data_IF_221635032109
#
_entry.id   IF_221635032109
#
_cell.length_a   1.000
_cell.length_b   1.000
_cell.length_c   1.000
_cell.angle_alpha   90.00
_cell.angle_beta   90.00
_cell.angle_gamma   90.00
#
_symmetry.space_group_name_H-M   'P 1'
#
loop_
_entity.id
_entity.type
_entity.pdbx_description
1 polymer ?
#
# COMPACT_ATOMS: atom_id res chain seq x y z
N UNK A 1 22.11 -11.44 -12.16
CA UNK A 1 21.31 -10.60 -13.04
C UNK A 1 19.71 -10.92 -13.68
N UNK A 2 19.92 -12.29 -13.90
CA UNK A 2 18.67 -12.78 -14.63
C UNK A 2 17.68 -13.05 -13.60
N UNK A 3 18.00 -13.68 -12.83
CA UNK A 3 17.07 -14.11 -10.99
C UNK A 3 16.22 -12.75 -10.63
N UNK A 4 16.91 -11.53 -10.73
CA UNK A 4 16.60 -10.37 -9.57
C UNK A 4 15.92 -9.55 -10.43
N UNK A 5 15.98 -9.43 -11.96
CA UNK A 5 14.94 -8.61 -12.88
C UNK A 5 13.63 -9.43 -13.10
N UNK A 6 13.70 -10.78 -12.74
CA UNK A 6 12.71 -11.42 -12.89
C UNK A 6 11.49 -11.37 -11.08
N UNK A 7 12.29 -11.19 -10.22
CA UNK A 7 11.75 -10.68 -8.97
C UNK A 7 11.24 -9.70 -9.48
N UNK A 8 11.53 -8.36 -9.36
CA UNK A 8 11.31 -7.18 -9.59
C UNK A 8 9.92 -6.97 -10.71
N UNK A 9 9.96 -7.54 -11.88
CA UNK A 9 8.92 -7.81 -12.64
C UNK A 9 8.02 -8.29 -11.68
N UNK A 10 7.90 -9.47 -11.12
CA UNK A 10 6.43 -9.93 -10.38
C UNK A 10 5.90 -9.06 -9.42
N UNK A 11 7.38 -8.29 -8.30
CA UNK A 11 6.77 -7.54 -7.37
C UNK A 11 6.13 -6.22 -8.01
N UNK A 12 6.58 -5.40 -9.20
CA UNK A 12 6.31 -4.77 -9.81
C UNK A 12 4.58 -4.92 -10.45
N UNK A 13 4.09 -6.01 -11.10
CA UNK A 13 3.20 -6.78 -11.46
C UNK A 13 2.39 -7.23 -9.90
N UNK A 14 2.72 -7.61 -9.00
CA UNK A 14 1.91 -7.72 -7.72
C UNK A 14 1.17 -6.14 -7.27
N UNK A 15 2.30 -5.01 -6.97
CA UNK A 15 2.14 -3.56 -6.88
C UNK A 15 0.79 -3.23 -7.92
N UNK A 16 0.86 -3.15 -9.23
CA UNK A 16 -0.11 -2.44 -9.79
C UNK A 16 -1.40 -3.30 -9.96
N UNK A 17 -1.28 -4.61 -9.86
CA UNK A 17 -2.36 -5.56 -9.90
C UNK A 17 -3.43 -4.79 -8.41
N UNK A 18 -2.69 -5.02 -6.90
CA UNK A 18 -2.85 -4.35 -6.15
C UNK A 18 -3.64 -2.86 -6.23
N UNK A 19 -3.02 -2.15 -6.50
CA UNK A 19 -3.25 -0.69 -6.88
C UNK A 19 -4.38 -0.17 -7.63
N UNK A 20 -4.79 -1.03 -8.57
CA UNK A 20 -5.99 -1.29 -9.64
C UNK A 20 -7.01 -1.73 -8.76
N UNK A 21 -6.38 -2.97 -7.42
CA UNK A 21 -8.21 -3.31 -7.40
C UNK A 21 -8.63 -2.41 -6.21
N UNK A 22 -7.48 -1.94 -5.61
CA UNK A 22 -7.87 -0.90 -4.26
C UNK A 22 -8.78 0.33 -5.18
N UNK A 23 -8.37 0.80 -6.18
CA UNK A 23 -9.06 1.75 -7.05
C UNK A 23 -10.55 1.59 -7.38
N UNK A 24 -10.86 0.20 -7.66
CA UNK A 24 -11.91 -0.37 -8.14
C UNK A 24 -12.84 -0.62 -7.23
N UNK A 25 -12.11 -0.71 -5.79
CA UNK A 25 -13.13 -0.90 -3.97
C UNK A 25 -13.55 0.24 -3.87
N UNK A 26 -12.64 1.60 -4.03
CA UNK A 26 -12.74 2.90 -3.95
C UNK A 26 -14.06 3.36 -4.53
N UNK A 27 -14.12 3.23 -5.84
CA UNK A 27 -14.85 3.39 -6.42
C UNK A 27 -16.75 2.69 -6.71
N UNK A 28 -16.35 1.24 -5.70
CA UNK A 28 -17.45 0.57 -6.04
C UNK A 28 -18.33 1.60 -5.15
N UNK A 29 -19.68 1.61 -5.68
CA UNK A 29 -21.16 1.94 -5.50
C UNK A 29 -21.76 0.98 -4.25
N UNK A 30 -22.10 1.53 -3.29
CA UNK A 30 -23.11 0.79 -2.23
C UNK A 30 -21.78 -0.25 -1.35
N UNK A 31 -20.63 -0.11 -1.57
CA UNK A 31 -20.17 -0.89 -0.27
C UNK A 31 -19.56 -0.28 0.54
N UNK A 32 -19.64 -0.42 1.59
CA UNK A 32 -19.54 -0.13 3.35
C UNK A 32 -17.69 0.04 3.52
N UNK A 33 -17.28 -1.06 2.58
CA UNK A 33 -15.76 -1.47 3.32
C UNK A 33 -14.88 -1.10 2.16
N UNK A 34 -15.09 0.15 1.24
CA UNK A 34 -14.57 0.61 0.07
C UNK A 34 -13.02 1.06 0.33
N UNK A 35 -13.45 2.61 1.64
CA UNK A 35 -12.08 3.04 2.11
C UNK A 35 -11.45 2.24 2.95
N UNK A 36 -11.89 1.62 3.40
CA UNK A 36 -11.05 0.88 4.07
C UNK A 36 -9.80 -0.38 3.48
N UNK A 37 -11.06 -1.22 2.88
CA UNK A 37 -10.21 -1.86 1.55
C UNK A 37 -9.26 -1.50 0.83
N UNK A 38 -9.36 -0.05 0.19
CA UNK A 38 -8.61 1.03 -0.38
C UNK A 38 -7.49 1.27 0.40
N UNK A 39 -7.14 1.32 1.40
CA UNK A 39 -6.35 1.68 2.29
C UNK A 39 -5.90 0.48 2.68
N UNK A 40 -6.25 -0.62 2.57
CA UNK A 40 -5.35 -1.61 2.98
C UNK A 40 -4.58 -2.67 2.07
N UNK A 41 -5.55 -2.26 0.84
CA UNK A 41 -4.58 -2.71 -0.25
C UNK A 41 -3.85 -2.08 -1.45
N UNK A 42 -3.69 -0.39 -0.92
CA UNK A 42 -2.56 0.99 -1.20
C UNK A 42 -1.31 0.24 -0.18
N UNK A 43 -1.55 -0.15 0.89
CA UNK A 43 -0.43 -0.94 1.74
C UNK A 43 0.25 -1.71 1.15
N UNK A 44 -0.21 -2.76 0.44
CA UNK A 44 0.02 -4.18 -0.26
C UNK A 44 0.72 -3.23 -1.21
N UNK A 45 0.39 -2.45 -2.26
CA UNK A 45 1.09 -1.88 -3.74
C UNK A 45 2.03 -0.68 -3.34
N UNK A 46 2.03 -0.76 -2.18
CA UNK A 46 3.26 0.27 -1.71
C UNK A 46 4.05 -0.57 -0.88
N UNK A 47 4.15 -1.27 -0.42
CA UNK A 47 4.96 -2.83 0.20
C UNK A 47 5.78 -2.87 -1.05
N UNK A 48 4.80 -3.60 -2.19
CA UNK A 48 5.28 -4.20 -3.16
C UNK A 48 6.56 -3.44 -4.09
N UNK A 49 5.84 -2.20 -4.21
CA UNK A 49 6.36 -1.23 -5.21
C UNK A 49 8.06 -0.97 -4.49
N UNK A 50 8.44 -0.51 -2.90
CA UNK A 50 9.40 -0.28 -2.33
C UNK A 50 10.42 -1.47 -2.80
N UNK A 51 9.25 -2.71 -2.25
CA UNK A 51 10.76 -3.81 -2.23
C UNK A 51 10.75 -3.93 -3.92
N UNK A 52 10.61 -4.07 -4.84
CA UNK A 52 10.73 -3.83 -6.65
C UNK A 52 11.68 -2.90 -6.72
N UNK A 53 11.64 -1.31 -6.03
CA UNK A 53 12.50 -0.28 -5.91
C UNK A 53 13.54 -0.70 -5.33
N UNK A 54 13.92 -1.50 -4.11
CA UNK A 54 14.90 -1.95 -3.23
C UNK A 54 15.85 -2.65 -3.96
N UNK A 55 14.94 -3.91 -4.64
CA UNK A 55 15.58 -5.02 -5.52
C UNK A 55 16.61 -4.46 -6.84
N UNK A 56 15.66 -3.49 -7.42
CA UNK A 56 15.74 -2.77 -8.65
C UNK A 56 17.46 -2.34 -8.13
N UNK A 57 17.85 -1.44 -7.11
CA UNK A 57 18.70 -0.72 -7.05
C UNK A 57 19.84 -1.82 -5.38
N UNK A 58 19.96 -2.62 -6.22
CA UNK A 58 20.34 -3.66 -5.19
C UNK A 58 20.79 -3.53 -3.89
N UNK A 59 19.70 -2.57 -3.08
CA UNK A 59 19.18 -3.24 -1.64
C UNK A 59 18.60 -4.33 -1.34
N UNK A 60 18.71 -5.62 -0.52
CA UNK A 60 17.94 -6.26 0.00
C UNK A 60 16.92 -5.89 1.00
N UNK A 61 15.76 -5.95 0.83
CA UNK A 61 14.62 -5.26 1.98
C UNK A 61 14.66 -6.74 2.87
N UNK A 62 15.15 -7.06 3.06
CA UNK A 62 14.89 -8.57 4.83
C UNK A 62 15.42 -7.85 5.48
N UNK A 63 15.15 -8.47 6.79
CA UNK A 63 15.67 -7.71 8.32
C UNK A 63 17.04 -8.96 8.35
N UNK A 64 17.76 -7.70 8.89
CA UNK A 64 19.38 -8.56 9.09
C UNK A 64 19.66 -9.39 10.53
N UNK A 65 19.73 -10.52 10.85
CA UNK A 65 20.13 -11.45 12.06
C UNK A 65 20.95 -10.81 12.75
N UNK A 66 20.67 -10.24 13.65
CA UNK A 66 20.81 -9.57 15.13
C UNK A 66 22.17 -10.49 15.67
N UNK A 67 23.27 -10.58 15.21
CA UNK A 67 24.44 -11.17 15.56
C UNK A 67 26.18 -10.36 15.85
N UNK A 68 26.19 -10.09 16.93
CA UNK A 68 27.74 -10.03 17.46
C UNK A 68 28.29 -10.28 17.09
N UNK A 69 29.65 -9.36 16.26
CA UNK A 69 31.18 -10.41 15.63
C UNK A 69 30.41 -11.28 14.23
N UNK A 70 29.73 -11.20 13.26
CA UNK A 70 29.50 -11.83 12.06
C UNK A 70 30.25 -10.79 11.21
N UNK A 71 31.64 -11.04 10.26
CA UNK A 71 31.99 -10.89 9.27
C UNK A 71 30.82 -10.33 7.84
N UNK A 72 29.97 -11.44 7.91
CA UNK A 72 29.04 -11.11 7.10
C UNK A 72 27.51 -11.05 7.32
N UNK A 73 26.80 -9.79 6.50
CA UNK A 73 25.19 -10.01 6.76
C UNK A 73 24.62 -10.99 6.98
N UNK A 74 23.79 -11.67 7.71
CA UNK A 74 22.61 -12.55 7.31
C UNK A 74 21.16 -12.03 7.43
N UNK A 75 20.40 -12.90 6.31
CA UNK A 75 18.95 -12.45 6.80
C UNK A 75 17.95 -13.21 7.41
N UNK A 76 17.26 -12.81 8.16
CA UNK A 76 16.34 -13.56 9.18
C UNK A 76 15.48 -14.18 7.44
N UNK A 77 14.90 -15.38 8.14
CA UNK A 77 14.02 -16.12 7.78
C UNK A 77 12.85 -16.93 8.22
N UNK A 78 12.00 -16.75 7.27
CA UNK A 78 10.39 -17.43 7.98
C UNK A 78 10.19 -18.24 7.93
N UNK A 79 9.47 -19.64 8.24
CA UNK A 79 9.46 -20.84 7.73
C UNK A 79 7.61 -21.05 8.51
N UNK A 80 6.57 -21.24 7.38
CA UNK A 80 5.39 -21.50 7.51
C UNK A 80 5.09 -22.42 6.62
N UNK A 81 4.30 -22.68 7.69
CA UNK A 81 3.36 -24.64 7.08
C UNK A 81 2.08 -24.42 7.13
N UNK A 82 1.75 -24.12 5.61
CA UNK A 82 0.18 -24.05 5.36
C UNK A 82 0.13 -25.69 4.24
N UNK A 83 -1.15 -25.98 4.82
CA UNK A 83 -1.34 -27.18 4.38
C UNK A 83 -0.34 -28.25 4.03
N UNK A 84 0.48 -29.11 5.15
CA UNK A 84 1.55 -29.75 5.23
C UNK A 84 2.72 -28.96 4.22
N UNK A 85 2.75 -28.18 3.83
CA UNK A 85 4.12 -28.14 2.68
C UNK A 85 4.50 -26.61 3.87
N UNK A 86 6.23 -26.69 3.48
CA UNK A 86 6.88 -26.11 4.11
C UNK A 86 7.59 -24.72 3.30
N UNK A 87 7.20 -23.76 3.47
CA UNK A 87 7.87 -22.56 2.98
C UNK A 87 8.63 -21.66 3.65
N UNK A 88 9.87 -21.68 3.19
CA UNK A 88 10.75 -20.87 4.06
C UNK A 88 11.78 -20.10 2.92
N UNK A 89 10.88 -18.08 3.42
CA UNK A 89 10.89 -17.49 2.95
C UNK A 89 12.28 -16.04 3.56
N UNK A 90 12.82 -15.60 2.97
CA UNK A 90 13.22 -14.30 3.77
C UNK A 90 12.05 -13.37 4.66
N UNK A 91 12.56 -12.90 5.86
CA UNK A 91 11.49 -12.23 6.27
C UNK A 91 11.56 -10.40 5.54
N UNK A 92 10.91 -10.09 4.73
CA UNK A 92 10.90 -9.07 3.79
C UNK A 92 10.32 -7.74 5.00
N UNK A 93 10.83 -6.69 4.68
CA UNK A 93 10.58 -5.42 5.68
C UNK A 93 8.99 -5.35 5.17
N UNK A 94 8.68 -4.38 6.36
CA UNK A 94 6.90 -4.06 5.74
C UNK A 94 7.39 -2.69 5.53
N UNK A 95 6.05 -2.21 5.28
CA UNK A 95 6.10 -0.73 4.59
C UNK A 95 6.38 0.28 5.62
N UNK A 96 6.44 0.48 6.56
CA UNK A 96 6.53 1.14 7.76
C UNK A 96 8.27 1.58 7.96
N UNK A 97 9.19 -0.20 7.38
CA UNK A 97 10.70 0.16 7.77
C UNK A 97 10.84 0.58 6.08
N UNK A 98 10.29 -0.22 5.27
CA UNK A 98 10.84 0.60 3.77
C UNK A 98 10.68 2.25 3.93
N UNK A 99 9.58 2.82 4.42
CA UNK A 99 10.11 3.93 4.21
C UNK A 99 10.83 4.74 5.33
N UNK A 100 11.53 4.41 6.46
CA UNK A 100 12.29 4.48 7.41
C UNK A 100 13.72 4.33 6.39
N UNK A 101 14.26 3.33 5.41
CA UNK A 101 14.74 2.82 4.94
C UNK A 101 15.25 3.69 3.64
N UNK A 102 13.73 4.11 2.50
CA UNK A 102 14.25 4.91 1.88
C UNK A 102 14.05 7.03 2.09
N UNK A 103 13.19 7.00 3.23
CA UNK A 103 13.21 8.50 3.26
C UNK A 103 14.88 8.90 4.19
N UNK A 104 15.24 8.07 4.73
CA UNK A 104 16.18 8.03 6.11
C UNK A 104 15.61 8.92 6.84
N UNK A 105 16.48 10.71 7.17
CA UNK A 105 16.53 11.45 7.79
C UNK A 105 14.99 12.48 7.78
N UNK A 106 14.70 12.42 6.26
CA UNK A 106 13.82 13.11 5.53
C UNK A 106 12.46 13.22 6.30
N UNK A 107 12.20 13.09 7.41
CA UNK A 107 10.76 13.32 8.25
C UNK A 107 9.89 14.17 7.61
N UNK A 108 10.28 15.28 7.07
CA UNK A 108 9.56 16.24 7.05
C UNK A 108 8.61 16.01 5.65
N UNK A 109 9.09 14.81 4.31
CA UNK A 109 8.46 14.74 3.57
C UNK A 109 6.54 14.62 3.36
N UNK A 110 6.13 15.13 2.76
CA UNK A 110 4.97 15.00 2.43
C UNK A 110 4.40 13.64 2.24
N UNK A 111 5.08 13.07 1.05
CA UNK A 111 4.41 11.61 0.82
C UNK A 111 4.73 11.07 1.91
N UNK A 112 6.00 10.89 2.60
CA UNK A 112 6.13 10.32 4.05
C UNK A 112 5.04 10.22 5.06
N UNK A 113 4.88 11.22 5.11
CA UNK A 113 3.59 11.49 6.17
C UNK A 113 2.30 11.15 6.33
N UNK A 114 2.15 11.42 4.25
CA UNK A 114 0.53 10.57 4.10
C UNK A 114 0.97 9.03 4.14
N UNK A 115 1.60 8.54 3.77
CA UNK A 115 1.77 6.98 3.99
C UNK A 115 2.31 6.82 5.43
N UNK A 116 2.50 7.22 6.33
CA UNK A 116 2.70 7.27 7.69
C UNK A 116 1.08 6.80 8.25
N UNK A 117 0.42 8.28 7.85
CA UNK A 117 -1.30 8.12 8.12
C UNK A 117 -1.87 6.79 7.36
N UNK A 118 -1.29 6.70 6.22
CA UNK A 118 -2.32 5.58 5.80
C UNK A 118 -1.41 4.12 6.27
N UNK A 119 -1.06 4.11 6.96
CA UNK A 119 -0.56 2.81 7.60
C UNK A 119 -0.65 2.97 9.00
N UNK A 120 -0.58 3.93 9.59
CA UNK A 120 -1.56 4.34 11.09
C UNK A 120 -3.03 3.88 11.22
N UNK A 121 -4.06 3.96 9.76
CA UNK A 121 -5.49 3.68 9.56
C UNK A 121 -5.48 2.56 9.24
N UNK A 122 -4.65 1.67 8.66
CA UNK A 122 -4.53 0.12 7.93
C UNK A 122 -4.32 -0.61 9.53
N UNK A 123 -3.68 -0.48 10.07
CA UNK A 123 -3.37 -0.70 11.61
C UNK A 123 -4.63 -0.91 12.55
N UNK A 124 -5.39 0.70 12.21
CA UNK A 124 -6.31 0.61 13.06
C UNK A 124 -7.94 -0.29 12.46
N UNK A 125 -8.26 -0.44 10.88
CA UNK A 125 -8.60 -1.47 10.67
C UNK A 125 -8.80 -2.94 10.50
N UNK A 126 -7.23 -3.08 10.66
CA UNK A 126 -6.64 -4.62 10.77
C UNK A 126 -7.19 -5.39 12.16
N UNK A 127 -6.58 -4.44 13.16
CA UNK A 127 -6.67 -5.17 14.53
C UNK A 127 -7.68 -4.22 15.91
N UNK A 128 -8.54 -2.96 15.18
CA UNK A 128 -9.70 -2.79 16.49
C UNK A 128 -10.76 -2.91 15.59
N UNK A 129 -11.55 -3.44 16.56
CA UNK A 129 -13.30 -3.57 16.24
C UNK A 129 -13.92 -1.96 16.05
N UNK A 130 -13.28 -1.02 15.44
CA UNK A 130 -14.30 0.42 15.12
C UNK A 130 -15.89 -0.05 14.34
N UNK A 131 -16.38 0.74 14.56
CA UNK A 131 -17.93 0.44 14.02
C UNK A 131 -17.93 1.09 13.01
N UNK A 132 -18.24 0.85 11.55
CA UNK A 132 -18.17 1.08 10.50
C UNK A 132 -18.66 2.16 10.00
N UNK A 133 -17.68 3.05 9.69
CA UNK A 133 -17.41 4.45 10.08
C UNK A 133 -17.66 5.32 8.41
N UNK A 134 -19.20 5.34 8.28
CA UNK A 134 -19.60 6.51 7.51
C UNK A 134 -18.58 7.56 7.07
N UNK A 135 -18.24 8.02 8.78
CA UNK A 135 -16.99 9.18 9.20
C UNK A 135 -15.71 8.78 8.45
N UNK A 136 -15.61 7.70 7.89
CA UNK A 136 -13.89 8.07 7.05
C UNK A 136 -13.82 8.69 6.05
N UNK A 137 -15.10 8.34 5.02
CA UNK A 137 -14.71 8.47 4.01
C UNK A 137 -15.01 9.96 3.69
N UNK A 138 -15.71 10.60 4.42
CA UNK A 138 -15.32 12.17 4.06
C UNK A 138 -14.64 13.00 5.11
N UNK A 139 -13.87 12.03 5.65
CA UNK A 139 -12.38 12.73 6.59
C UNK A 139 -10.75 12.06 5.59
N UNK A 140 -10.99 11.36 4.82
CA UNK A 140 -10.07 10.67 4.29
C UNK A 140 -9.65 10.72 3.20
N UNK A 141 -10.34 11.25 2.20
CA UNK A 141 -10.57 11.03 1.03
C UNK A 141 -9.53 12.05 0.17
N UNK A 142 -9.10 13.27 0.73
CA UNK A 142 -7.61 14.01 0.07
C UNK A 142 -6.53 13.31 0.47
N UNK A 143 -6.21 12.47 1.29
CA UNK A 143 -5.08 11.73 1.71
C UNK A 143 -5.48 9.92 1.19
N UNK A 144 -6.16 9.68 0.86
CA UNK A 144 -6.51 8.86 -0.07
C UNK A 144 -5.71 9.10 -1.62
N UNK A 145 -6.41 9.99 -2.13
CA UNK A 145 -6.10 10.80 -3.49
C UNK A 145 -4.64 11.14 -3.51
N UNK A 146 -3.96 11.59 -2.51
CA UNK A 146 -2.69 12.11 -2.17
C UNK A 146 -1.79 10.71 -2.51
N UNK A 147 -2.04 9.45 -1.75
CA UNK A 147 -1.90 8.38 -1.43
C UNK A 147 -1.33 7.96 -3.08
N UNK A 148 -2.76 7.80 -4.04
CA UNK A 148 -2.47 7.10 -4.98
C UNK A 148 -1.78 7.82 -6.12
N UNK A 149 -2.16 8.99 -5.98
CA UNK A 149 -1.20 10.24 -6.89
C UNK A 149 0.43 10.33 -6.91
N UNK A 150 0.71 10.06 -5.86
CA UNK A 150 2.38 9.88 -5.25
C UNK A 150 2.64 8.25 -5.54
N UNK A 151 2.23 7.44 -5.56
CA UNK A 151 1.89 6.19 -5.87
C UNK A 151 2.13 5.98 -7.31
N UNK A 152 1.16 6.84 -8.19
CA UNK A 152 1.57 6.40 -9.51
C UNK A 152 2.93 7.53 -10.40
N UNK A 153 3.29 8.76 -9.13
CA UNK A 153 3.94 9.50 -9.76
C UNK A 153 5.92 8.59 -9.46
N UNK A 154 5.79 7.84 -8.28
CA UNK A 154 7.06 7.54 -7.46
C UNK A 154 7.08 6.13 -8.47
N UNK A 155 6.12 5.32 -9.14
CA UNK A 155 5.60 4.47 -10.10
C UNK A 155 6.57 4.85 -11.47
N UNK A 156 5.94 5.74 -11.71
CA UNK A 156 6.58 6.24 -13.24
C UNK A 156 8.02 6.55 -13.11
N UNK A 157 8.13 7.26 -12.39
CA UNK A 157 9.62 8.37 -11.87
C UNK A 157 10.73 6.78 -11.33
N UNK A 158 10.33 5.64 -11.15
CA UNK A 158 11.19 5.16 -10.74
C UNK A 158 10.85 3.75 -12.03
N UNK A 159 9.97 3.53 -12.45
CA UNK A 159 10.39 2.31 -13.62
C UNK A 159 9.72 2.52 -14.92
N UNK A 160 9.49 4.00 -15.11
CA UNK A 160 9.23 4.30 -16.48
C UNK A 160 7.25 4.40 -16.59
N UNK A 161 7.56 5.40 -17.87
CA UNK A 161 5.61 5.43 -18.30
C UNK A 161 4.92 4.82 -18.82
N UNK A 162 5.51 3.47 -19.35
CA UNK A 162 4.70 2.21 -19.48
C UNK A 162 3.74 1.83 -18.77
N UNK A 163 4.43 2.03 -16.81
CA UNK A 163 3.67 1.62 -15.64
C UNK A 163 2.78 2.34 -15.58
N UNK A 164 2.39 3.82 -15.64
CA UNK A 164 1.43 4.67 -15.58
C UNK A 164 -0.22 4.16 -15.54
N UNK A 165 -0.59 4.37 -14.34
CA UNK A 165 -2.14 3.76 -13.89
C UNK A 165 -3.05 5.40 -14.14
N UNK A 166 -2.48 6.27 -14.16
CA UNK A 166 -2.96 7.43 -13.94
C UNK A 166 -4.76 7.50 -14.96
N UNK A 167 -4.39 6.49 -15.96
CA UNK A 167 -5.75 6.46 -17.00
C UNK A 167 -6.92 5.90 -16.29
N UNK A 168 -7.17 5.06 -15.19
CA UNK A 168 -7.79 5.09 -14.40
C UNK A 168 -8.09 5.85 -13.74
N UNK A 169 -7.44 6.81 -13.42
CA UNK A 169 -8.10 8.24 -12.80
C UNK A 169 -8.60 9.13 -13.64
N UNK A 170 -9.31 9.07 -14.34
CA UNK A 170 -9.87 10.11 -16.04
C UNK A 170 -11.46 9.39 -15.64
N UNK A 171 -11.83 8.46 -14.71
CA UNK A 171 -13.32 7.64 -15.27
C UNK A 171 -14.37 7.46 -13.80
N UNK A 172 -13.44 8.54 -12.91
CA UNK A 172 -14.51 8.38 -11.72
C UNK A 172 -15.97 9.75 -11.26
N UNK A 173 -16.51 9.50 -12.27
CA UNK A 173 -17.22 10.43 -11.76
C UNK A 173 -17.97 9.86 -10.76
N UNK A 174 -17.96 10.46 -9.33
CA UNK A 174 -18.94 10.24 -8.51
C UNK A 174 -19.84 11.61 -7.87
N UNK A 175 -20.95 10.94 -7.90
CA UNK A 175 -22.18 11.53 -7.26
C UNK A 175 -21.71 11.72 -5.86
N UNK A 176 -20.97 13.12 -5.59
CA UNK A 176 -21.13 13.75 -3.98
C UNK A 176 -22.49 14.59 -3.19
N UNK A 177 -22.71 13.00 -2.91
CA UNK A 177 -24.39 13.67 -2.62
C UNK A 177 -24.01 13.96 -0.56
N UNK A 178 -23.98 14.76 -0.14
CA UNK A 178 -23.88 14.91 1.42
C UNK A 178 -25.17 13.76 1.82
N UNK A 179 -24.58 13.14 2.69
CA UNK A 179 -24.83 11.71 3.69
C UNK A 179 -26.33 12.58 4.42
N UNK A 180 -26.17 14.20 4.57
CA UNK A 180 -27.51 14.93 4.89
C UNK A 180 -29.14 14.80 3.87
N UNK A 181 -28.67 13.95 2.59
CA UNK A 181 -29.73 14.29 1.97
C UNK A 181 -30.27 12.85 2.19
N UNK A 182 -29.49 11.48 2.34
CA UNK A 182 -29.73 10.31 2.05
C UNK A 182 -30.71 9.93 3.63
N UNK A 183 -30.40 10.80 4.92
CA UNK A 183 -30.73 10.25 5.96
C UNK A 183 -32.24 11.33 5.81
N UNK A 184 -32.51 12.41 5.29
CA UNK A 184 -33.64 13.01 4.69
C UNK A 184 -34.48 11.97 3.85
N UNK A 185 -33.94 11.36 3.22
CA UNK A 185 -35.42 10.55 2.13
C UNK A 185 -35.99 9.73 2.90
N UNK A 186 -34.88 8.93 4.40
CA UNK A 186 -35.71 7.72 4.99
C UNK A 186 -36.93 8.43 5.87
N UNK A 187 -36.87 10.06 5.71
CA UNK A 187 -37.43 10.64 7.20
C UNK A 187 -38.69 10.89 6.34
N UNK A 188 -38.97 10.58 5.07
CA UNK A 188 -40.22 11.23 4.25
C UNK A 188 -41.22 9.66 3.88
N UNK A 189 -41.36 8.97 4.56
CA UNK A 189 -41.89 8.11 4.04
C UNK A 189 -43.09 7.51 5.59
#
# INVERSE_FOLDING_TARGET
MGREKSIVKQLLKKSIDSAMLAIELYNKPGTFFRTEGFITIMCIAWTSLFHAYFIKNSIKPYYAKKSAGMKRVRYEKIVEHVNGQEFKEYKWWELSTCLKEFYKDDKSNPVRKNLEFVISLRNRIVHRNVPQSEYLDLNVYGECQACLLNFNDFLVGHFGEKHNIGYLLSFSLQLAGSSKMFSMRYKRN
#
